data_IF_000973959346
#
_entry.id   IF_000973959346
#
_cell.length_a   1.000
_cell.length_b   1.000
_cell.length_c   1.000
_cell.angle_alpha   90.00
_cell.angle_beta   90.00
_cell.angle_gamma   90.00
#
_symmetry.space_group_name_H-M   'P 1'
#
loop_
_entity.id
_entity.type
_entity.pdbx_description
1 polymer ?
#
# COMPACT_ATOMS: atom_id res chain seq x y z
N UNK A 1 -51.92 40.48 51.25
CA UNK A 1 -50.94 41.08 50.18
C UNK A 1 -49.83 39.41 50.28
N UNK A 2 -49.94 38.84 49.26
CA UNK A 2 -49.09 37.38 49.34
C UNK A 2 -48.39 37.57 47.79
N UNK A 3 -47.26 37.71 47.67
CA UNK A 3 -46.44 37.43 46.78
C UNK A 3 -46.09 35.74 46.67
N UNK A 4 -46.34 35.47 45.08
CA UNK A 4 -46.34 34.12 44.57
C UNK A 4 -45.38 34.59 43.32
N UNK A 5 -43.66 33.53 44.42
CA UNK A 5 -42.56 33.76 43.57
C UNK A 5 -42.58 32.50 42.62
N UNK A 6 -42.54 33.11 41.05
CA UNK A 6 -42.42 31.15 40.38
C UNK A 6 -41.21 31.11 40.26
N UNK A 7 -40.42 29.95 40.52
CA UNK A 7 -39.17 29.63 39.92
C UNK A 7 -38.97 29.39 38.24
N UNK A 8 -37.85 30.22 37.91
CA UNK A 8 -37.69 29.51 36.42
C UNK A 8 -36.52 28.76 36.44
N UNK A 9 -37.33 27.59 35.90
CA UNK A 9 -36.18 26.56 35.32
C UNK A 9 -35.69 26.70 34.38
N UNK A 10 -34.11 27.03 34.21
CA UNK A 10 -33.07 26.81 33.31
C UNK A 10 -33.49 25.13 32.91
N UNK A 11 -33.59 25.09 31.33
CA UNK A 11 -33.54 23.98 30.78
C UNK A 11 -31.66 23.44 30.19
N UNK A 12 -30.83 22.89 30.85
CA UNK A 12 -29.69 22.99 30.38
C UNK A 12 -29.84 22.06 28.75
N UNK A 13 -30.04 22.73 28.35
CA UNK A 13 -29.68 21.65 26.76
C UNK A 13 -28.31 20.98 26.45
N UNK A 14 -28.00 19.86 26.47
CA UNK A 14 -26.51 19.07 26.39
C UNK A 14 -26.80 18.73 25.03
N UNK A 15 -25.83 19.56 24.36
CA UNK A 15 -25.71 19.56 22.57
C UNK A 15 -24.70 18.22 22.74
N UNK A 16 -24.90 16.83 22.57
CA UNK A 16 -24.13 15.93 22.04
C UNK A 16 -23.64 16.38 20.76
N UNK A 17 -22.11 16.97 20.43
CA UNK A 17 -21.96 16.38 19.54
C UNK A 17 -21.79 15.35 18.79
N UNK A 18 -22.02 14.29 17.95
CA UNK A 18 -21.58 13.55 17.63
C UNK A 18 -20.53 13.91 16.47
N UNK A 19 -18.92 13.15 17.06
CA UNK A 19 -17.88 13.26 16.21
C UNK A 19 -18.37 12.47 15.03
N UNK A 20 -18.86 12.16 13.82
CA UNK A 20 -18.77 10.99 12.60
C UNK A 20 -17.60 10.87 12.25
N UNK A 21 -16.93 10.35 13.30
CA UNK A 21 -15.88 9.07 12.44
C UNK A 21 -16.13 8.99 11.11
N UNK A 22 -15.30 9.45 10.08
CA UNK A 22 -14.89 8.80 8.84
C UNK A 22 -14.50 7.44 8.92
N UNK A 23 -15.26 6.19 9.14
CA UNK A 23 -14.63 4.70 8.95
C UNK A 23 -13.44 5.31 8.00
N UNK A 24 -12.20 5.14 7.83
CA UNK A 24 -11.26 4.94 7.00
C UNK A 24 -10.49 3.54 7.22
N UNK A 25 -11.36 2.65 7.73
CA UNK A 25 -11.04 1.44 7.81
C UNK A 25 -11.01 -0.08 6.75
N UNK A 26 -11.66 1.11 5.73
CA UNK A 26 -11.83 0.00 4.48
C UNK A 26 -10.36 -0.02 4.01
N UNK A 27 -10.10 -1.31 3.72
CA UNK A 27 -9.26 -1.31 2.71
C UNK A 27 -9.03 -0.89 1.62
N UNK A 28 -8.85 0.05 0.58
CA UNK A 28 -8.72 0.43 -0.16
C UNK A 28 -8.40 -0.43 -1.50
N UNK A 29 -7.20 -1.18 -1.31
CA UNK A 29 -7.14 -2.15 -2.26
C UNK A 29 -7.57 -3.49 -1.82
N UNK A 30 -8.06 -3.89 -2.83
CA UNK A 30 -8.75 -5.35 -1.96
C UNK A 30 -7.95 -6.41 -1.49
N UNK A 31 -8.32 -7.22 -0.80
CA UNK A 31 -7.57 -8.35 -0.21
C UNK A 31 -7.26 -9.38 -1.15
N UNK A 32 -6.56 -9.89 -1.59
CA UNK A 32 -5.37 -10.84 -2.51
C UNK A 32 -4.92 -11.70 -2.10
N UNK A 33 -4.81 -13.03 -2.14
CA UNK A 33 -3.76 -13.99 -1.44
C UNK A 33 -2.47 -13.48 -2.33
N UNK A 34 -1.09 -13.61 -1.33
CA UNK A 34 0.01 -13.50 -1.95
C UNK A 34 1.06 -14.62 -0.98
N UNK A 35 1.81 -15.48 -1.99
CA UNK A 35 2.32 -16.15 -1.72
C UNK A 35 3.46 -16.88 -2.67
N UNK A 36 4.29 -15.88 -2.70
CA UNK A 36 5.71 -16.11 -3.95
C UNK A 36 7.31 -16.69 -3.32
N UNK A 37 7.52 -17.63 -3.88
CA UNK A 37 8.96 -17.76 -3.32
C UNK A 37 9.70 -17.72 -4.52
N UNK A 38 10.85 -16.84 -4.22
CA UNK A 38 11.59 -16.30 -4.89
C UNK A 38 13.05 -16.93 -5.30
N UNK A 39 13.85 -17.71 -5.75
CA UNK A 39 15.25 -18.31 -5.46
C UNK A 39 16.22 -17.10 -6.01
N UNK A 40 16.67 -16.66 -5.34
CA UNK A 40 17.78 -15.31 -5.50
C UNK A 40 18.82 -15.41 -6.63
N UNK A 41 18.95 -16.72 -6.91
CA UNK A 41 20.47 -17.37 -7.65
C UNK A 41 19.45 -17.08 -9.19
N UNK A 42 18.55 -17.15 -8.94
CA UNK A 42 17.95 -17.67 -10.58
C UNK A 42 18.58 -16.18 -11.46
N UNK A 43 18.22 -16.26 -12.73
CA UNK A 43 18.65 -15.35 -13.62
C UNK A 43 17.81 -14.21 -13.79
N UNK A 44 16.30 -14.61 -13.92
CA UNK A 44 15.53 -13.37 -13.62
C UNK A 44 15.10 -12.79 -12.47
N UNK A 45 16.34 -13.19 -11.11
CA UNK A 45 15.90 -11.82 -10.27
C UNK A 45 17.06 -11.46 -10.07
N UNK A 46 17.85 -11.45 -11.00
CA UNK A 46 19.77 -10.93 -10.96
C UNK A 46 19.41 -8.80 -10.32
N UNK A 47 18.62 -8.59 -10.96
CA UNK A 47 18.34 -7.38 -10.04
C UNK A 47 18.26 -6.65 -8.67
N UNK A 48 17.86 -8.35 -8.09
CA UNK A 48 17.88 -8.18 -6.89
C UNK A 48 19.03 -8.60 -6.10
N UNK A 49 20.18 -8.73 -6.30
CA UNK A 49 21.51 -8.51 -5.91
C UNK A 49 22.06 -7.14 -5.72
N UNK A 50 21.61 -6.77 -6.04
CA UNK A 50 22.13 -4.85 -5.80
C UNK A 50 21.37 -4.20 -5.66
N UNK A 51 21.82 -3.50 -4.18
CA UNK A 51 20.86 -2.83 -3.55
C UNK A 51 20.04 -1.56 -4.64
N UNK A 52 18.93 -0.87 -4.30
CA UNK A 52 18.18 -0.56 -5.00
C UNK A 52 17.73 -1.18 -5.92
N UNK A 53 17.92 -2.63 -6.06
CA UNK A 53 17.32 -3.52 -7.56
C UNK A 53 15.99 -3.93 -7.15
N UNK A 54 15.41 -4.05 -8.12
CA UNK A 54 13.79 -4.05 -8.19
C UNK A 54 13.50 -4.98 -9.34
N UNK A 55 12.24 -6.16 -8.97
CA UNK A 55 11.90 -6.75 -9.93
C UNK A 55 10.52 -6.98 -9.87
N UNK A 56 9.54 -6.55 -11.12
CA UNK A 56 8.06 -7.04 -11.00
C UNK A 56 7.58 -8.41 -11.04
N UNK A 57 6.61 -8.44 -10.38
CA UNK A 57 6.09 -10.14 -10.74
C UNK A 57 4.75 -9.90 -11.59
N UNK A 58 4.26 -10.98 -12.14
CA UNK A 58 2.64 -11.10 -12.49
C UNK A 58 1.88 -11.31 -11.34
N UNK A 59 0.65 -11.12 -11.76
CA UNK A 59 -0.24 -11.42 -10.32
C UNK A 59 -0.64 -13.09 -10.29
N UNK A 60 -0.41 -13.84 -11.71
CA UNK A 60 0.22 -15.43 -11.38
C UNK A 60 1.81 -15.30 -11.45
N UNK A 61 2.32 -15.32 -10.05
CA UNK A 61 3.47 -15.88 -9.81
C UNK A 61 3.90 -17.31 -9.52
N UNK A 62 5.25 -17.81 -9.99
CA UNK A 62 5.32 -19.03 -9.82
C UNK A 62 4.34 -20.32 -8.92
N UNK A 63 3.68 -19.37 -7.80
CA UNK A 63 2.87 -19.58 -6.66
C UNK A 63 1.74 -19.65 -7.44
N UNK A 64 1.13 -18.92 -7.95
CA UNK A 64 -0.24 -18.77 -8.56
C UNK A 64 -0.95 -17.43 -7.34
N UNK A 65 -0.51 -16.87 -6.41
CA UNK A 65 -0.86 -16.17 -5.59
C UNK A 65 0.19 -15.01 -5.61
N UNK A 66 -0.22 -13.52 -6.14
CA UNK A 66 0.36 -12.70 -6.67
C UNK A 66 -0.23 -11.27 -6.55
N UNK A 67 -1.23 -11.47 -5.57
CA UNK A 67 -1.41 -10.08 -4.85
C UNK A 67 -2.70 -9.71 -6.00
N UNK A 68 -3.46 -8.42 -5.99
CA UNK A 68 -4.00 -8.20 -6.98
C UNK A 68 -3.69 -8.12 -8.72
N UNK A 69 -2.60 -6.76 -8.42
CA UNK A 69 -2.11 -6.21 -9.90
C UNK A 69 -0.62 -6.84 -10.28
N UNK A 70 0.10 -7.48 -9.48
CA UNK A 70 1.27 -8.03 -8.94
C UNK A 70 1.66 -7.83 -8.20
N UNK A 71 3.55 -8.38 -8.02
CA UNK A 71 4.01 -7.84 -6.52
C UNK A 71 5.57 -6.77 -7.25
N UNK A 72 5.49 -5.89 -6.74
CA UNK A 72 7.31 -5.38 -7.06
C UNK A 72 8.12 -5.86 -5.61
N UNK A 73 8.97 -6.14 -5.42
CA UNK A 73 9.83 -6.17 -4.73
C UNK A 73 11.32 -5.40 -4.90
N UNK A 74 11.75 -4.84 -3.82
CA UNK A 74 13.16 -4.19 -3.92
C UNK A 74 13.89 -4.37 -3.28
N UNK A 75 15.12 -4.87 -3.11
CA UNK A 75 16.37 -5.00 -2.30
C UNK A 75 16.60 -3.07 -2.01
N UNK A 76 16.49 -3.62 -0.30
CA UNK A 76 17.11 -2.26 0.53
C UNK A 76 18.56 -2.28 0.70
N UNK A 77 19.04 -3.30 0.67
CA UNK A 77 20.79 -3.76 1.74
C UNK A 77 20.52 -5.22 1.40
N UNK A 78 21.41 -5.81 1.69
CA UNK A 78 22.03 -7.12 1.65
C UNK A 78 21.19 -8.22 2.37
N UNK A 79 20.09 -7.76 3.09
CA UNK A 79 19.66 -8.70 4.05
C UNK A 79 17.96 -8.22 3.83
N UNK A 80 17.88 -6.93 3.40
CA UNK A 80 16.91 -6.04 3.62
C UNK A 80 16.05 -6.34 1.95
N UNK A 81 14.71 -6.23 1.91
CA UNK A 81 13.42 -6.71 0.94
C UNK A 81 12.53 -5.93 1.84
N UNK A 82 11.80 -5.67 0.78
CA UNK A 82 10.35 -4.54 0.18
C UNK A 82 9.72 -5.07 -0.65
N UNK A 83 8.44 -5.57 -0.34
CA UNK A 83 7.75 -5.98 -1.42
C UNK A 83 6.30 -5.11 -1.77
N UNK A 84 5.82 -4.89 -2.16
CA UNK A 84 4.54 -4.23 -2.46
C UNK A 84 3.40 -4.22 -3.32
N UNK A 85 2.59 -3.96 -3.33
CA UNK A 85 1.24 -4.77 -4.42
C UNK A 85 1.26 -3.52 -5.57
N UNK A 86 1.23 -3.81 -6.78
CA UNK A 86 1.34 -3.14 -7.80
C UNK A 86 0.01 -2.37 -7.96
N UNK A 87 -1.53 -2.57 -7.55
CA UNK A 87 -2.63 -1.78 -7.40
C UNK A 87 -2.40 -0.08 -6.85
N UNK A 88 -2.29 0.55 -7.52
CA UNK A 88 -2.16 2.16 -7.08
C UNK A 88 -3.42 2.22 -5.95
N UNK A 89 -3.21 3.21 -4.83
CA UNK A 89 -3.73 3.25 -4.24
C UNK A 89 -4.73 4.28 -4.41
N UNK A 90 -4.80 4.93 -5.50
CA UNK A 90 -5.28 6.06 -5.69
C UNK A 90 -6.15 5.49 -7.42
N UNK A 91 -7.60 5.58 -6.87
CA UNK A 91 -8.55 4.65 -7.52
C UNK A 91 -8.21 2.97 -8.22
N UNK A 92 -8.23 2.42 -6.79
CA UNK A 92 -7.65 0.79 -6.75
C UNK A 92 -8.58 0.29 -7.60
N UNK A 93 -10.23 0.72 -7.64
CA UNK A 93 -11.17 0.01 -9.15
C UNK A 93 -10.91 -0.04 -10.43
N UNK A 94 -9.54 1.19 -10.88
CA UNK A 94 -9.63 1.30 -12.40
C UNK A 94 -8.74 0.05 -12.72
N UNK A 95 -8.72 -0.36 -14.16
CA UNK A 95 -8.46 -1.36 -14.64
C UNK A 95 -6.90 -1.02 -14.96
N UNK A 96 -6.56 0.44 -14.83
CA UNK A 96 -5.34 1.04 -15.51
C UNK A 96 -4.70 1.29 -14.25
N UNK A 97 -5.21 1.53 -13.11
CA UNK A 97 -3.99 2.08 -12.08
C UNK A 97 -3.21 0.31 -11.58
N UNK A 98 -2.26 0.91 -12.18
CA UNK A 98 -1.04 -0.28 -11.62
C UNK A 98 0.41 0.44 -11.73
N UNK A 99 0.95 0.18 -10.51
CA UNK A 99 2.39 1.01 -10.37
C UNK A 99 3.38 0.05 -11.38
N UNK A 100 4.39 0.47 -11.92
CA UNK A 100 5.62 -0.27 -12.96
C UNK A 100 6.80 0.20 -12.61
N UNK A 101 7.96 0.09 -12.07
CA UNK A 101 9.22 0.94 -12.28
C UNK A 101 9.60 2.05 -12.97
N UNK A 102 9.90 2.82 -12.75
CA UNK A 102 10.09 3.67 -14.07
C UNK A 102 11.37 2.93 -15.48
N UNK A 103 10.84 2.83 -16.39
CA UNK A 103 11.64 2.37 -16.87
C UNK A 103 12.88 2.55 -17.61
N UNK A 104 13.15 4.27 -17.72
CA UNK A 104 14.09 4.67 -17.71
C UNK A 104 15.37 5.06 -16.45
N UNK A 105 15.09 5.60 -15.36
CA UNK A 105 16.25 5.17 -14.29
C UNK A 105 15.90 4.14 -13.42
N UNK A 106 14.99 3.48 -13.05
CA UNK A 106 14.83 2.43 -12.33
C UNK A 106 14.25 2.96 -10.48
N UNK A 107 14.59 4.19 -10.36
CA UNK A 107 15.37 5.26 -8.76
C UNK A 107 13.46 5.14 -8.61
N UNK A 108 12.46 4.95 -9.34
CA UNK A 108 11.42 5.09 -8.61
C UNK A 108 10.28 4.61 -9.03
N UNK A 109 8.75 4.69 -8.33
CA UNK A 109 7.37 3.82 -8.87
C UNK A 109 6.96 4.51 -9.88
N UNK A 110 5.36 4.34 -10.62
CA UNK A 110 4.77 5.02 -10.96
C UNK A 110 3.85 4.70 -11.45
N UNK A 111 2.54 4.92 -11.96
CA UNK A 111 1.00 5.02 -12.22
C UNK A 111 1.11 5.45 -13.29
N UNK A 112 0.84 4.84 -14.64
CA UNK A 112 0.75 5.77 -16.01
C UNK A 112 -0.57 5.99 -15.75
N UNK A 113 -1.59 5.59 -15.17
CA UNK A 113 -2.94 6.06 -15.32
C UNK A 113 -3.43 7.46 -14.55
N UNK A 114 -2.61 7.20 -13.61
CA UNK A 114 -2.95 8.57 -12.37
C UNK A 114 -1.70 9.57 -12.24
N UNK A 115 -0.58 8.78 -12.87
CA UNK A 115 0.95 10.00 -12.85
C UNK A 115 1.06 9.58 -11.41
N UNK A 116 0.66 9.36 -10.74
CA UNK A 116 1.08 9.09 -9.06
C UNK A 116 2.55 8.25 -9.10
N UNK A 117 3.47 9.18 -8.61
CA UNK A 117 4.79 8.52 -8.10
C UNK A 117 5.67 7.96 -7.04
N UNK A 118 6.02 7.00 -6.85
CA UNK A 118 6.34 6.96 -5.64
C UNK A 118 7.77 6.29 -5.40
N UNK A 119 8.80 6.34 -4.24
CA UNK A 119 9.62 5.85 -3.80
C UNK A 119 10.33 4.60 -4.01
N UNK A 120 10.81 3.96 -4.09
CA UNK A 120 11.77 2.40 -3.26
C UNK A 120 11.48 2.02 -2.77
N UNK A 121 10.61 3.07 -1.23
CA UNK A 121 10.11 2.41 -0.18
C UNK A 121 8.30 2.17 -0.23
N UNK A 122 8.03 2.67 -1.46
CA UNK A 122 6.86 2.37 -1.80
C UNK A 122 6.15 4.09 -1.09
N UNK A 123 6.75 4.99 -0.45
CA UNK A 123 5.87 6.54 -0.21
C UNK A 123 5.81 7.15 -1.64
N UNK A 124 4.33 7.72 -1.26
CA UNK A 124 4.23 8.80 -2.42
C UNK A 124 5.03 9.94 -2.31
N UNK A 125 5.99 10.46 -3.42
CA UNK A 125 6.10 11.62 -3.87
C UNK A 125 6.17 12.66 -5.12
N UNK A 126 4.83 11.73 -5.40
CA UNK A 126 3.92 13.01 -6.10
C UNK A 126 2.91 12.49 -7.16
N UNK A 127 2.20 13.14 -7.69
CA UNK A 127 0.64 12.84 -8.38
C UNK A 127 -0.69 13.22 -7.40
N UNK A 128 -1.63 12.75 -7.64
CA UNK A 128 -2.81 12.89 -6.94
C UNK A 128 -2.55 11.51 -5.47
N UNK A 129 -2.11 10.81 -5.92
CA UNK A 129 -2.23 9.65 -4.25
C UNK A 129 -1.34 10.17 -3.40
N UNK A 130 -2.21 9.76 -1.95
CA UNK A 130 -1.51 10.33 -0.57
C UNK A 130 -1.19 9.56 0.01
N UNK A 131 -1.25 8.44 -0.33
CA UNK A 131 -0.99 7.13 0.51
C UNK A 131 0.21 6.33 -0.26
N UNK A 132 0.91 5.07 0.87
CA UNK A 132 1.97 4.68 0.80
C UNK A 132 1.77 3.36 -0.23
N UNK A 133 2.21 2.84 -1.01
CA UNK A 133 1.68 1.21 -1.27
C UNK A 133 1.04 0.37 -0.66
N UNK A 134 0.32 -0.31 -0.76
CA UNK A 134 0.00 -1.77 -0.07
C UNK A 134 1.77 -2.76 -0.07
N UNK A 135 2.15 -2.68 1.65
CA UNK A 135 3.34 -3.28 1.78
C UNK A 135 2.74 -4.83 2.35
N UNK A 136 3.78 -6.19 1.73
CA UNK A 136 3.39 -7.41 2.27
C UNK A 136 4.72 -7.72 3.29
N UNK A 137 4.26 -8.71 3.78
CA UNK A 137 5.39 -8.96 4.50
C UNK A 137 6.46 -10.24 3.72
N UNK A 138 7.58 -9.68 4.21
CA UNK A 138 9.04 -10.43 3.55
C UNK A 138 9.87 -10.98 4.62
N UNK A 139 10.39 -12.31 3.99
CA UNK A 139 10.98 -13.28 4.69
C UNK A 139 12.59 -13.90 4.08
N UNK A 140 13.64 -13.64 4.34
CA UNK A 140 14.84 -14.10 3.64
C UNK A 140 15.22 -15.14 4.27
N UNK A 141 15.28 -16.87 3.63
CA UNK A 141 15.82 -17.75 4.22
C UNK A 141 17.13 -18.19 3.22
N UNK A 142 18.19 -18.16 3.41
CA UNK A 142 19.28 -18.69 2.67
C UNK A 142 19.31 -17.19 1.51
N UNK A 143 19.32 -18.15 0.23
CA UNK A 143 19.09 -17.49 -0.92
C UNK A 143 17.31 -17.81 -1.62
N UNK A 144 16.54 -17.87 -0.68
CA UNK A 144 14.93 -17.95 -0.85
C UNK A 144 14.43 -17.01 0.18
N UNK A 145 13.44 -16.23 -0.86
CA UNK A 145 13.08 -15.10 -0.84
C UNK A 145 11.42 -15.02 -0.70
N UNK A 146 10.66 -15.15 0.44
CA UNK A 146 9.53 -15.46 0.62
C UNK A 146 8.80 -13.80 0.82
N UNK A 147 7.64 -13.74 -0.05
CA UNK A 147 6.54 -13.09 0.40
C UNK A 147 5.00 -13.36 0.19
N UNK A 148 4.72 -13.00 1.33
CA UNK A 148 3.54 -13.19 1.84
C UNK A 148 2.39 -11.97 2.40
N UNK A 149 0.99 -12.38 2.60
CA UNK A 149 0.40 -10.97 3.19
C UNK A 149 -0.29 -11.55 4.58
#
# INVERSE_FOLDING_TARGET
MRHLLLPLALGSGLVVAACGGKNEDQPLIPNAPVNLSLTLTNQEYVRLRFDNGAVMLPVKGPAGAGGVKGVIVVRQSASSYLAFERNCPYRPYDACATVSLDRNSGLFMRDSCCSSQFDLRGQPTGGPNTRPLKQYSVSLQGNILNVTN
#
